data_IF_292227911972
#
_entry.id   IF_292227911972
#
_cell.length_a   1.000
_cell.length_b   1.000
_cell.length_c   1.000
_cell.angle_alpha   90.00
_cell.angle_beta   90.00
_cell.angle_gamma   90.00
#
_symmetry.space_group_name_H-M   'P 1'
#
loop_
_entity.id
_entity.type
_entity.pdbx_description
1 polymer ?
#
# COMPACT_ATOMS: atom_id res chain seq x y z
N UNK A 1 -4.71 9.00 16.66
CA UNK A 1 -6.07 9.34 15.86
C UNK A 1 -6.46 8.45 14.73
N UNK A 2 -7.49 8.54 14.55
CA UNK A 2 -8.24 7.94 12.97
C UNK A 2 -7.85 8.69 12.15
N UNK A 3 -7.68 9.59 11.94
CA UNK A 3 -6.68 10.03 10.66
C UNK A 3 -5.10 9.77 10.56
N UNK A 4 -4.58 9.77 11.77
CA UNK A 4 -2.95 9.23 11.69
C UNK A 4 -2.51 7.73 11.40
N UNK A 5 -3.59 6.98 11.86
CA UNK A 5 -3.70 5.56 11.54
C UNK A 5 -3.97 5.32 9.81
N UNK A 6 -4.96 6.25 9.20
CA UNK A 6 -5.37 6.41 7.92
C UNK A 6 -4.44 7.11 6.83
N UNK A 7 -3.58 7.90 7.69
CA UNK A 7 -1.85 8.36 6.67
C UNK A 7 -1.42 7.11 7.00
N UNK A 8 -0.84 6.90 8.01
CA UNK A 8 0.20 5.76 7.67
C UNK A 8 -0.03 4.26 6.67
N UNK A 9 -1.47 3.73 6.76
CA UNK A 9 -2.02 2.97 5.68
C UNK A 9 -1.69 3.69 4.61
N UNK A 10 -1.94 4.69 3.92
CA UNK A 10 -1.88 5.25 2.75
C UNK A 10 -0.59 5.56 2.13
N UNK A 11 0.29 5.34 2.92
CA UNK A 11 1.51 5.57 2.66
C UNK A 11 1.99 3.98 2.37
N UNK A 12 1.66 3.32 3.01
CA UNK A 12 1.95 1.84 2.88
C UNK A 12 1.53 1.32 1.82
N UNK A 13 0.04 1.79 1.41
CA UNK A 13 -0.68 1.48 0.14
C UNK A 13 0.55 2.24 -1.24
N UNK A 14 1.26 3.12 -0.69
CA UNK A 14 1.74 3.78 -2.42
C UNK A 14 1.01 4.51 -2.96
N UNK A 15 -0.10 4.71 -2.70
CA UNK A 15 -1.61 5.07 -3.08
C UNK A 15 -1.28 6.30 -3.41
N UNK A 16 -0.91 7.59 -3.21
CA UNK A 16 -0.70 9.21 -2.94
C UNK A 16 -0.40 9.26 -4.48
N UNK A 17 0.21 8.64 -5.22
CA UNK A 17 0.42 8.44 -6.52
C UNK A 17 -0.42 8.73 -8.15
N UNK A 18 -1.08 7.49 -7.49
CA UNK A 18 -2.01 6.80 -8.27
C UNK A 18 -3.56 7.33 -8.15
N UNK A 19 -3.69 7.44 -6.77
CA UNK A 19 -4.95 8.01 -6.93
C UNK A 19 -4.79 9.50 -5.64
N UNK A 20 -4.21 10.17 -6.05
CA UNK A 20 -4.18 11.48 -4.68
C UNK A 20 -5.43 12.15 -4.35
N UNK A 21 -6.26 12.33 -5.25
CA UNK A 21 -8.02 12.54 -4.86
C UNK A 21 -8.56 11.85 -3.71
N UNK A 22 -8.68 10.40 -4.19
CA UNK A 22 -9.25 9.74 -3.18
C UNK A 22 -8.56 9.71 -2.06
N UNK A 23 -7.35 9.37 -1.56
CA UNK A 23 -6.22 9.27 -0.50
C UNK A 23 -6.91 10.83 0.38
N UNK A 24 -6.63 11.80 -0.87
CA UNK A 24 -6.81 12.96 0.26
C UNK A 24 -7.94 13.07 0.84
N UNK A 25 -9.50 12.50 0.02
CA UNK A 25 -11.08 12.58 0.41
C UNK A 25 -10.75 11.48 2.27
N UNK A 26 -10.05 10.12 1.82
CA UNK A 26 -9.83 9.54 3.10
C UNK A 26 -9.61 10.06 4.20
N UNK A 27 -8.54 10.60 3.93
CA UNK A 27 -7.74 11.29 5.37
C UNK A 27 -8.74 13.01 5.78
N UNK A 28 -9.51 13.06 4.98
CA UNK A 28 -10.98 14.52 5.27
C UNK A 28 -12.11 13.94 5.90
N UNK A 29 -12.10 12.14 5.36
CA UNK A 29 -13.24 11.46 6.46
C UNK A 29 -12.48 11.24 7.94
N UNK A 30 -11.46 10.65 7.71
CA UNK A 30 -10.82 10.38 9.08
C UNK A 30 -10.66 11.56 9.91
N UNK A 31 -10.24 12.44 9.54
CA UNK A 31 -10.32 13.80 10.28
C UNK A 31 -11.46 14.00 10.52
N UNK A 32 -12.72 13.89 9.99
CA UNK A 32 -13.79 13.64 10.54
C UNK A 32 -14.76 13.39 11.92
N UNK A 33 -14.11 12.15 11.56
CA UNK A 33 -14.55 10.93 12.96
C UNK A 33 -13.38 11.19 14.07
N UNK A 34 -12.61 11.89 14.22
CA UNK A 34 -11.48 12.05 15.19
C UNK A 34 -12.22 13.32 15.82
N UNK A 35 -12.92 14.12 14.71
CA UNK A 35 -14.01 15.50 15.43
C UNK A 35 -14.98 15.46 16.20
N UNK A 36 -15.72 13.81 15.28
CA UNK A 36 -17.03 13.89 16.26
C UNK A 36 -16.96 12.87 17.59
N UNK A 37 -17.71 13.65 18.28
CA UNK A 37 -17.84 13.51 19.71
C UNK A 37 -18.42 11.97 19.39
N UNK A 38 -18.23 10.81 20.24
CA UNK A 38 -18.93 9.67 20.20
C UNK A 38 -20.54 9.52 20.70
N UNK A 39 -21.30 11.33 21.53
CA UNK A 39 -22.21 10.93 22.22
C UNK A 39 -23.21 11.98 21.50
N UNK A 40 -22.73 12.66 20.45
CA UNK A 40 -23.50 13.80 19.62
C UNK A 40 -24.60 13.84 18.11
N UNK A 41 -23.16 13.00 17.85
CA UNK A 41 -24.42 12.09 16.64
C UNK A 41 -24.08 10.89 15.88
N UNK A 42 -24.65 9.98 16.85
CA UNK A 42 -23.67 8.62 16.25
C UNK A 42 -24.10 7.86 14.70
N UNK A 43 -25.14 8.58 14.31
CA UNK A 43 -25.57 8.33 12.74
C UNK A 43 -24.98 9.15 11.62
N UNK A 44 -24.51 10.43 11.87
CA UNK A 44 -23.72 10.82 10.96
C UNK A 44 -22.14 10.14 11.22
N UNK A 45 -21.37 9.63 12.51
CA UNK A 45 -20.42 9.12 12.42
C UNK A 45 -20.42 7.52 12.16
N UNK A 46 -21.30 6.67 12.15
CA UNK A 46 -21.74 5.43 11.39
C UNK A 46 -21.58 6.02 9.64
N UNK A 47 -22.28 6.88 9.28
CA UNK A 47 -22.07 7.41 7.74
C UNK A 47 -21.09 7.81 7.17
N UNK A 48 -19.87 8.57 7.86
CA UNK A 48 -18.85 9.11 7.40
C UNK A 48 -17.56 7.73 7.73
N UNK A 49 -17.76 6.80 8.62
CA UNK A 49 -17.34 5.53 8.86
C UNK A 49 -17.50 4.93 7.58
N UNK A 50 -18.45 4.17 7.38
CA UNK A 50 -18.94 3.32 6.07
C UNK A 50 -18.30 3.89 4.70
N UNK A 51 -18.49 5.08 4.48
CA UNK A 51 -17.55 6.01 3.61
C UNK A 51 -15.81 5.82 3.65
N UNK A 52 -15.59 5.81 4.71
CA UNK A 52 -14.21 5.78 5.04
C UNK A 52 -13.80 4.12 4.27
N UNK A 53 -14.52 3.24 4.97
CA UNK A 53 -13.80 2.15 4.97
C UNK A 53 -14.33 1.43 3.10
N UNK A 54 -15.04 2.21 2.34
CA UNK A 54 -15.75 1.96 0.93
C UNK A 54 -14.51 2.60 0.33
N UNK A 55 -14.04 4.05 0.65
CA UNK A 55 -13.05 4.33 0.16
C UNK A 55 -11.63 3.80 0.10
N UNK A 56 -11.38 3.50 1.48
CA UNK A 56 -10.20 2.42 1.98
C UNK A 56 -10.12 1.01 0.90
N UNK A 57 -11.28 0.65 0.98
CA UNK A 57 -11.44 -0.25 0.31
C UNK A 57 -10.99 -0.60 -1.50
N UNK A 58 -11.52 0.53 -1.32
CA UNK A 58 -10.98 0.96 -3.41
C UNK A 58 -9.51 1.38 -3.42
N UNK A 59 -9.01 2.01 -2.53
CA UNK A 59 -7.47 2.53 -2.29
C UNK A 59 -6.74 1.20 -2.64
N UNK A 60 -6.84 0.20 -1.97
CA UNK A 60 -6.79 -0.97 -1.52
C UNK A 60 -6.15 -1.78 -2.63
N UNK A 61 -7.43 -1.66 -3.66
CA UNK A 61 -7.66 -2.93 -4.85
C UNK A 61 -6.40 -1.94 -5.95
N UNK A 62 -6.58 -0.35 -5.72
CA UNK A 62 -5.46 0.08 -6.77
C UNK A 62 -4.02 0.41 -6.15
N UNK A 63 -3.68 -0.26 -5.33
CA UNK A 63 -2.74 0.09 -4.51
C UNK A 63 -1.36 -0.85 -5.44
N UNK A 64 -0.43 -0.12 -5.87
CA UNK A 64 0.69 -0.87 -6.57
C UNK A 64 0.96 -2.07 -6.55
N UNK A 65 1.18 -3.21 -6.80
CA UNK A 65 1.59 -4.06 -6.49
C UNK A 65 3.37 -4.35 -6.05
N UNK A 66 2.77 -4.23 -4.78
CA UNK A 66 4.29 -3.95 -4.24
C UNK A 66 4.69 -4.85 -4.48
N UNK A 67 5.87 -4.62 -5.73
CA UNK A 67 6.40 -5.97 -6.09
C UNK A 67 7.47 -6.42 -4.38
N UNK A 68 7.24 -7.71 -3.96
CA UNK A 68 7.75 -8.26 -3.05
C UNK A 68 9.14 -8.34 -3.07
N UNK A 69 9.83 -7.73 -2.53
CA UNK A 69 11.29 -8.28 -2.42
C UNK A 69 10.90 -10.01 -2.56
N UNK A 70 11.34 -10.20 -3.87
CA UNK A 70 11.05 -11.74 -3.69
C UNK A 70 10.31 -11.92 -4.94
N UNK A 71 10.38 -11.22 -6.37
CA UNK A 71 8.94 -11.36 -7.56
C UNK A 71 10.25 -12.63 -8.29
N UNK A 72 10.09 -13.82 -8.14
CA UNK A 72 10.52 -15.35 -8.47
C UNK A 72 11.18 -14.67 -9.96
N UNK A 73 10.84 -13.97 -10.43
CA UNK A 73 11.61 -13.76 -11.99
C UNK A 73 12.97 -13.11 -11.72
N UNK A 74 13.21 -12.46 -10.80
CA UNK A 74 14.48 -11.33 -10.27
C UNK A 74 15.09 -12.55 -9.80
N UNK A 75 15.06 -13.15 -8.87
CA UNK A 75 15.40 -14.88 -8.51
C UNK A 75 15.94 -15.94 -9.46
N UNK A 76 14.97 -15.88 -10.44
CA UNK A 76 15.56 -17.08 -11.53
C UNK A 76 16.90 -15.86 -12.42
N UNK A 77 16.78 -14.88 -12.45
CA UNK A 77 17.81 -13.94 -13.56
C UNK A 77 19.00 -14.36 -12.47
N UNK A 78 19.35 -13.86 -11.13
CA UNK A 78 20.67 -14.05 -10.44
C UNK A 78 21.18 -15.57 -9.68
N UNK A 79 20.06 -16.45 -10.37
CA UNK A 79 20.57 -17.76 -10.21
C UNK A 79 21.15 -18.27 -11.56
N UNK A 80 20.89 -17.57 -12.55
CA UNK A 80 21.28 -17.86 -14.03
C UNK A 80 22.80 -17.29 -14.48
N UNK A 81 23.15 -15.94 -13.71
CA UNK A 81 23.99 -15.29 -13.66
C UNK A 81 24.95 -15.93 -12.74
N UNK A 82 24.42 -16.29 -11.62
CA UNK A 82 25.54 -17.09 -10.82
C UNK A 82 26.33 -18.67 -11.59
N UNK A 83 25.32 -19.28 -12.00
CA UNK A 83 25.37 -20.61 -12.76
C UNK A 83 26.10 -19.59 -14.07
N UNK A 84 26.14 -19.21 -14.76
CA UNK A 84 26.80 -18.42 -15.69
C UNK A 84 28.37 -18.31 -15.61
N UNK A 85 28.53 -17.49 -14.26
CA UNK A 85 30.24 -17.09 -13.97
C UNK A 85 30.62 -18.45 -13.40
N UNK A 86 30.02 -19.19 -12.52
CA UNK A 86 30.50 -20.09 -12.14
C UNK A 86 31.32 -21.43 -13.31
N UNK A 87 30.06 -21.33 -14.79
CA UNK A 87 30.82 -21.51 -15.44
C UNK A 87 32.17 -21.79 -16.48
N UNK A 88 32.29 -20.24 -16.89
CA UNK A 88 32.80 -19.46 -17.02
C UNK A 88 34.13 -19.68 -16.35
N UNK A 89 34.27 -19.75 -14.66
CA UNK A 89 35.01 -20.02 -14.07
C UNK A 89 36.24 -21.40 -14.21
N UNK A 90 34.81 -22.29 -14.50
CA UNK A 90 35.57 -23.88 -14.51
C UNK A 90 36.00 -23.91 -16.06
N UNK A 91 35.64 -22.76 -17.37
CA UNK A 91 35.75 -23.11 -18.54
C UNK A 91 37.53 -22.46 -18.84
N UNK A 92 37.83 -21.53 -17.41
CA UNK A 92 38.68 -20.67 -18.17
C UNK A 92 40.52 -21.51 -17.27
N UNK A 93 40.08 -22.51 -16.79
CA UNK A 93 41.36 -23.48 -16.14
C UNK A 93 41.19 -24.42 -16.65
N UNK A 94 42.10 -24.36 -17.55
CA UNK A 94 43.07 -25.57 -18.35
C UNK A 94 44.43 -24.63 -19.14
#
# INVERSE_FOLDING_TARGET
>A
MVEDEISAELDKLGVTSVAPGRAAVALKLARALDQLEAGDAPTSQAVVADKLDTIMAKLRALAPVQAEEGDAVNDITAQREKRQAEARKQAAGD
#
